data_IF_503303449146
#
_entry.id   IF_503303449146
#
_cell.length_a   1.000
_cell.length_b   1.000
_cell.length_c   1.000
_cell.angle_alpha   90.00
_cell.angle_beta   90.00
_cell.angle_gamma   90.00
#
_symmetry.space_group_name_H-M   'P 1'
#
loop_
_entity.id
_entity.type
_entity.pdbx_description
1 polymer ?
#
# COMPACT_ATOMS: atom_id res chain seq x y z
N UNK A 1 -2.96 11.56 16.94
CA UNK A 1 -1.99 12.46 16.61
C UNK A 1 -2.29 11.74 14.70
N UNK A 2 -3.06 12.98 13.94
CA UNK A 2 -3.35 12.67 12.09
C UNK A 2 -1.49 12.78 11.73
N UNK A 3 -1.29 12.19 11.37
CA UNK A 3 -0.10 12.00 10.18
C UNK A 3 -0.41 12.38 8.50
N UNK A 4 0.49 12.36 8.01
CA UNK A 4 0.18 12.67 6.46
C UNK A 4 1.26 11.43 5.89
N UNK A 5 0.70 10.65 5.24
CA UNK A 5 0.98 10.06 4.32
C UNK A 5 1.39 9.63 3.55
N UNK A 6 2.55 9.53 3.10
CA UNK A 6 2.49 9.84 1.41
C UNK A 6 2.46 8.39 0.25
N UNK A 7 1.94 8.21 -0.77
CA UNK A 7 2.07 7.03 -1.59
C UNK A 7 2.23 7.36 -2.99
N UNK A 8 3.89 6.38 -2.93
CA UNK A 8 4.47 7.08 -4.79
C UNK A 8 4.13 5.70 -5.28
N UNK A 9 4.21 4.68 -4.50
CA UNK A 9 3.94 3.03 -4.98
C UNK A 9 2.77 2.36 -5.03
N UNK A 10 2.12 1.72 -5.89
CA UNK A 10 0.76 0.57 -4.61
C UNK A 10 1.52 -0.59 -6.04
N UNK A 11 1.52 -1.36 -5.51
CA UNK A 11 1.90 -2.93 -5.53
C UNK A 11 0.56 -3.68 -5.03
N UNK A 12 0.35 -4.39 -6.17
CA UNK A 12 -0.59 -5.48 -5.51
C UNK A 12 -0.31 -6.84 -5.85
N UNK A 13 -0.28 -7.64 -5.01
CA UNK A 13 0.27 -9.38 -4.23
C UNK A 13 -0.77 -10.34 -3.86
N UNK A 14 -0.64 -11.23 -4.23
CA UNK A 14 -1.69 -12.46 -4.23
C UNK A 14 -1.26 -13.04 -2.69
N UNK A 15 -0.49 -13.39 -2.30
CA UNK A 15 0.45 -13.45 -1.11
C UNK A 15 0.78 -12.40 0.15
N UNK A 16 0.52 -12.73 1.15
CA UNK A 16 1.43 -11.61 2.38
C UNK A 16 2.49 -11.63 1.97
N UNK A 17 3.69 -10.39 1.86
CA UNK A 17 4.74 -10.66 1.54
C UNK A 17 5.69 -10.56 3.13
N UNK A 18 6.67 -11.28 2.90
CA UNK A 18 7.55 -11.28 4.45
C UNK A 18 8.38 -9.71 4.62
N UNK A 19 8.98 -9.20 3.38
CA UNK A 19 9.73 -8.11 2.95
C UNK A 19 8.93 -7.15 2.19
N UNK A 20 9.22 -5.72 2.04
CA UNK A 20 8.73 -4.77 1.44
C UNK A 20 9.07 -5.19 -0.13
N UNK A 21 8.43 -5.42 -1.10
CA UNK A 21 8.81 -5.75 -2.36
C UNK A 21 9.71 -4.59 -3.46
N UNK A 22 9.65 -3.15 -2.65
CA UNK A 22 10.49 -2.23 -3.14
C UNK A 22 12.09 -2.46 -2.69
N UNK A 23 12.20 -2.95 -1.04
CA UNK A 23 13.23 -2.63 -0.71
C UNK A 23 13.94 -3.40 0.18
N UNK A 24 13.09 -4.64 0.18
CA UNK A 24 13.54 -6.07 0.52
C UNK A 24 13.77 -6.37 1.93
N UNK A 25 13.06 -4.89 2.71
CA UNK A 25 12.99 -4.75 4.23
C UNK A 25 11.50 -4.85 4.97
N UNK A 26 12.01 -5.51 6.36
CA UNK A 26 10.63 -5.96 6.78
C UNK A 26 10.46 -4.76 8.53
N UNK A 27 11.65 -4.29 8.25
CA UNK A 27 11.25 -2.92 9.66
C UNK A 27 10.43 -1.96 9.59
N UNK A 28 10.23 -1.04 8.70
CA UNK A 28 8.78 -0.26 8.43
C UNK A 28 7.97 -0.53 7.81
N UNK A 29 7.33 -1.95 7.82
CA UNK A 29 6.06 -2.06 7.35
C UNK A 29 4.70 -2.40 8.39
N UNK A 30 3.82 -0.97 8.14
CA UNK A 30 2.79 -0.89 9.16
C UNK A 30 1.43 -1.70 8.16
N UNK A 31 0.45 -2.84 8.75
CA UNK A 31 -0.44 -3.41 8.30
C UNK A 31 -1.46 -2.58 8.86
N UNK A 32 -2.53 -2.28 8.08
CA UNK A 32 -4.13 -1.92 8.50
C UNK A 32 -3.83 -0.55 8.58
N UNK A 33 -3.04 0.46 8.19
CA UNK A 33 -2.98 1.89 8.52
C UNK A 33 -4.20 2.14 7.27
N UNK A 34 -4.10 2.15 6.13
CA UNK A 34 -4.63 2.35 4.87
C UNK A 34 -5.44 1.48 4.78
N UNK A 35 -6.68 1.46 3.99
CA UNK A 35 -7.83 0.61 3.33
C UNK A 35 -7.61 1.11 2.02
N UNK A 36 -7.76 0.12 1.03
CA UNK A 36 -7.64 0.08 -0.08
C UNK A 36 -9.61 -0.75 -0.95
N UNK A 37 -10.49 0.23 -0.75
CA UNK A 37 -11.88 0.09 -0.86
C UNK A 37 -12.59 -0.86 -1.72
N UNK A 38 -12.10 -0.91 -2.90
CA UNK A 38 -12.45 -1.37 -4.08
C UNK A 38 -12.24 -3.16 -4.16
N UNK A 39 -10.60 -3.20 -3.49
CA UNK A 39 -10.93 -4.82 -3.53
C UNK A 39 -11.00 -5.11 -2.02
N UNK A 40 -11.09 -4.47 -0.80
CA UNK A 40 -11.48 -4.43 0.17
C UNK A 40 -9.70 -5.35 0.72
N UNK A 41 -8.96 -5.87 -0.17
CA UNK A 41 -7.58 -6.53 0.10
C UNK A 41 -7.16 -5.64 1.61
N UNK A 42 -6.68 -6.51 2.25
CA UNK A 42 -5.61 -6.26 3.70
C UNK A 42 -4.01 -5.68 2.64
N UNK A 43 -4.20 -4.28 3.37
CA UNK A 43 -2.96 -3.35 2.92
C UNK A 43 -1.84 -3.30 4.07
N UNK A 44 -0.88 -3.17 3.17
CA UNK A 44 0.42 -3.00 3.98
C UNK A 44 1.16 -1.78 3.67
N UNK A 45 1.72 -0.92 4.45
CA UNK A 45 2.31 0.33 3.92
C UNK A 45 3.95 -0.03 4.49
N UNK A 46 4.85 0.55 3.53
CA UNK A 46 5.97 0.59 3.64
C UNK A 46 6.54 2.56 3.51
N UNK A 47 6.24 2.25 5.17
CA UNK A 47 7.01 4.17 5.49
C UNK A 47 8.17 4.47 5.30
N UNK A 48 9.25 3.51 4.69
CA UNK A 48 10.36 3.74 3.91
C UNK A 48 10.53 4.43 2.45
N UNK A 49 9.13 3.38 1.93
CA UNK A 49 9.42 3.86 0.13
C UNK A 49 8.30 4.26 -0.23
N UNK A 50 7.31 4.58 1.02
CA UNK A 50 6.10 5.02 0.56
C UNK A 50 5.38 4.56 -0.70
N UNK A 51 5.30 2.68 -0.23
CA UNK A 51 4.93 1.91 -0.65
C UNK A 51 3.46 1.63 -0.42
N UNK A 52 2.78 1.47 -1.12
CA UNK A 52 1.29 0.47 -0.42
C UNK A 52 1.22 -0.86 -1.23
N UNK A 53 1.34 -1.66 -0.52
CA UNK A 53 0.77 -3.08 -0.96
C UNK A 53 -0.80 -3.81 -0.96
N UNK A 54 -1.37 -3.82 -1.32
CA UNK A 54 -2.33 -4.57 -1.19
C UNK A 54 -2.46 -6.16 -1.69
N UNK A 55 -2.58 -6.59 -1.00
CA UNK A 55 -2.90 -8.12 -1.00
C UNK A 55 -4.05 -8.72 -1.37
N UNK A 56 -4.53 -8.43 -2.27
CA UNK A 56 -5.50 -9.05 -3.57
C UNK A 56 -5.05 -9.97 -4.97
N UNK A 57 -5.92 -10.93 -5.51
CA UNK A 57 -6.25 -11.35 -6.70
C UNK A 57 -6.44 -10.62 -7.60
N UNK A 58 -6.84 -9.45 -7.10
CA UNK A 58 -7.41 -8.54 -8.30
C UNK A 58 -6.27 -8.02 -9.18
N UNK A 59 -6.53 -7.49 -10.45
CA UNK A 59 -5.69 -6.70 -11.18
C UNK A 59 -5.78 -4.70 -10.79
N UNK A 60 -5.63 -3.89 -9.53
CA UNK A 60 -5.97 -3.01 -9.67
C UNK A 60 -5.20 -2.21 -10.86
N UNK A 61 -6.33 -1.28 -11.03
CA UNK A 61 -6.52 -0.26 -12.60
C UNK A 61 -6.38 0.77 -11.65
N UNK A 62 -7.19 1.35 -10.44
CA UNK A 62 -7.65 2.10 -9.78
C UNK A 62 -7.57 1.94 -8.70
N UNK A 63 -7.19 2.98 -7.59
CA UNK A 63 -7.47 2.85 -6.36
C UNK A 63 -8.25 3.52 -5.60
N UNK A 64 -8.77 3.12 -4.63
CA UNK A 64 -9.89 4.16 -3.57
C UNK A 64 -9.28 3.70 -2.18
N UNK A 65 -8.67 4.99 -1.70
CA UNK A 65 -7.42 4.61 -0.40
C UNK A 65 -8.65 5.42 0.98
N UNK A 66 -8.88 4.89 2.03
CA UNK A 66 -9.27 5.47 2.97
C UNK A 66 -8.00 5.19 4.40
N UNK A 67 -8.12 5.98 5.47
CA UNK A 67 -7.29 6.15 6.41
C UNK A 67 -7.96 5.37 7.90
N UNK A 68 -7.84 4.72 8.59
CA UNK A 68 -8.22 3.97 9.58
C UNK A 68 -8.19 4.94 10.96
N UNK A 69 -7.32 6.16 10.97
CA UNK A 69 -6.74 6.66 11.64
C UNK A 69 -6.76 7.92 11.66
N UNK A 70 -7.81 8.59 11.17
CA UNK A 70 -7.88 9.95 10.15
C UNK A 70 -6.41 10.41 9.87
N UNK A 71 -5.80 9.46 9.55
CA UNK A 71 -4.53 9.97 8.82
C UNK A 71 -4.78 10.79 7.77
N UNK A 72 -4.05 11.59 6.81
CA UNK A 72 -3.99 12.42 5.34
C UNK A 72 -3.38 11.43 4.83
N UNK A 73 -4.23 10.55 3.84
CA UNK A 73 -3.22 10.01 2.38
C UNK A 73 -3.26 11.04 1.35
N UNK A 74 -2.52 11.04 0.47
CA UNK A 74 -1.32 11.93 -0.38
C UNK A 74 -0.78 10.40 -1.40
N UNK A 75 -1.75 10.29 -2.57
CA UNK A 75 -0.73 10.18 -3.28
C UNK A 75 0.28 11.24 -4.32
N UNK A 76 1.15 10.68 -4.52
CA UNK A 76 2.30 11.67 -5.39
C UNK A 76 2.08 11.44 -7.06
N UNK A 77 1.73 12.40 -7.76
CA UNK A 77 1.73 12.49 -9.11
C UNK A 77 2.87 12.49 -9.68
N UNK A 78 3.30 11.61 -10.49
CA UNK A 78 2.96 10.47 -10.96
C UNK A 78 3.10 9.56 -10.10
N UNK A 79 2.04 8.53 -9.73
CA UNK A 79 2.09 7.13 -8.76
C UNK A 79 2.27 6.14 -9.69
N UNK A 80 2.58 5.06 -9.36
CA UNK A 80 3.03 3.84 -10.08
C UNK A 80 1.95 2.81 -9.44
N UNK A 81 0.98 1.95 -10.34
CA UNK A 81 0.28 1.04 -9.88
C UNK A 81 1.28 -0.33 -10.31
N UNK A 82 2.03 -1.15 -10.14
CA UNK A 82 1.84 -2.69 -10.26
C UNK A 82 1.68 -4.26 -9.55
N UNK A 83 1.67 -4.56 -10.19
CA UNK A 83 1.62 -6.65 -9.78
C UNK A 83 2.27 -6.96 -9.02
N UNK A 84 2.67 -8.19 -8.19
CA UNK A 84 3.66 -8.63 -8.24
C UNK A 84 3.10 -10.12 -8.30
N UNK A 85 3.45 -11.20 -9.35
CA UNK A 85 3.53 -12.43 -8.75
C UNK A 85 4.83 -13.29 -8.51
N UNK A 86 4.51 -14.24 -7.40
CA UNK A 86 5.51 -14.89 -7.05
C UNK A 86 5.57 -16.86 -7.18
#
# INVERSE_FOLDING_TARGET
MCRTIFIKEIISISKEPRLCPTCEKGDKLEKEIIREDRSGGKTILCSRCEALIVITSNNLKQVELSSRKDDIIMLKEPHIIRKVEY
#
